data_IF_480432964755
#
_entry.id   IF_480432964755
#
_cell.length_a   1.000
_cell.length_b   1.000
_cell.length_c   1.000
_cell.angle_alpha   90.00
_cell.angle_beta   90.00
_cell.angle_gamma   90.00
#
_symmetry.space_group_name_H-M   'P 1'
#
loop_
_entity.id
_entity.type
_entity.pdbx_description
1 polymer ?
#
# COMPACT_ATOMS: atom_id res chain seq x y z
N UNK A 1 31.06 -22.69 1.87
CA UNK A 1 30.08 -22.40 2.04
C UNK A 1 28.42 -22.98 2.46
N UNK A 2 28.13 -22.06 3.62
CA UNK A 2 26.59 -22.69 4.35
C UNK A 2 26.38 -21.64 4.88
N UNK A 3 24.94 -21.08 4.08
CA UNK A 3 24.03 -20.66 4.98
C UNK A 3 23.58 -19.78 6.00
N UNK A 4 23.70 -18.16 5.47
CA UNK A 4 22.48 -16.68 6.08
C UNK A 4 21.05 -17.47 6.78
N UNK A 5 21.07 -18.70 7.36
CA UNK A 5 19.64 -18.65 7.52
C UNK A 5 19.07 -18.45 9.16
N UNK A 6 19.77 -17.72 10.22
CA UNK A 6 19.38 -17.48 11.75
C UNK A 6 19.36 -16.16 11.90
N UNK A 7 19.47 -14.87 11.55
CA UNK A 7 19.08 -13.87 11.49
C UNK A 7 17.55 -13.03 10.84
N UNK A 8 16.72 -14.34 10.70
CA UNK A 8 15.36 -13.53 10.41
C UNK A 8 14.60 -13.41 11.54
N UNK A 9 14.77 -14.55 12.50
CA UNK A 9 14.01 -14.94 13.84
C UNK A 9 13.71 -14.26 14.82
N UNK A 10 14.89 -13.38 15.14
CA UNK A 10 15.32 -12.65 16.44
C UNK A 10 14.42 -11.33 16.03
N UNK A 11 14.41 -11.12 15.27
CA UNK A 11 13.50 -9.78 14.86
C UNK A 11 11.58 -10.02 15.01
N UNK A 12 11.49 -10.77 14.72
CA UNK A 12 9.85 -10.83 14.83
C UNK A 12 9.48 -10.86 16.03
N UNK A 13 9.90 -11.72 17.02
CA UNK A 13 9.38 -11.62 18.96
C UNK A 13 10.18 -10.01 19.26
N UNK A 14 10.81 -9.48 18.55
CA UNK A 14 11.59 -7.90 18.91
C UNK A 14 9.82 -7.15 18.98
N UNK A 15 9.24 -7.16 17.44
CA UNK A 15 8.66 -6.01 16.70
C UNK A 15 7.36 -6.23 17.60
N UNK A 16 6.53 -7.27 17.96
CA UNK A 16 5.31 -7.38 19.00
C UNK A 16 5.41 -7.12 20.47
N UNK A 17 6.66 -7.11 20.86
CA UNK A 17 7.68 -6.84 22.60
C UNK A 17 7.19 -5.03 21.87
N UNK A 18 8.19 -4.71 21.40
CA UNK A 18 8.09 -3.71 20.92
C UNK A 18 6.56 -2.63 20.98
N UNK A 19 5.86 -3.01 20.01
CA UNK A 19 4.48 -2.46 19.75
C UNK A 19 3.87 -2.48 21.09
N UNK A 20 4.20 -3.76 21.76
CA UNK A 20 3.17 -3.59 23.10
C UNK A 20 3.80 -2.28 23.88
N UNK A 21 4.64 -2.53 24.23
CA UNK A 21 5.31 -1.08 24.86
C UNK A 21 5.64 0.39 24.36
N UNK A 22 5.16 0.11 22.90
CA UNK A 22 4.60 1.58 22.67
C UNK A 22 3.64 2.23 23.29
N UNK A 23 4.48 3.30 23.63
CA UNK A 23 3.76 4.88 24.28
C UNK A 23 1.78 5.22 23.44
N UNK A 24 1.59 6.27 24.06
CA UNK A 24 0.38 6.46 23.67
C UNK A 24 -0.01 6.83 22.18
N UNK A 25 0.85 7.23 21.64
CA UNK A 25 0.80 7.64 20.22
C UNK A 25 1.16 6.28 19.12
N UNK A 26 1.13 4.87 19.86
CA UNK A 26 1.39 3.62 18.92
C UNK A 26 -0.13 3.82 17.99
N UNK A 27 -1.45 3.90 18.58
CA UNK A 27 -2.33 3.72 17.14
C UNK A 27 -1.93 4.21 16.31
N UNK A 28 -1.54 5.90 16.44
CA UNK A 28 -1.85 6.74 15.51
C UNK A 28 -0.18 6.70 14.37
N UNK A 29 1.10 6.06 15.23
CA UNK A 29 2.23 5.35 14.45
C UNK A 29 1.71 4.04 13.53
N UNK A 30 0.86 3.21 14.69
CA UNK A 30 0.42 2.20 13.52
C UNK A 30 -0.43 2.68 12.29
N UNK A 31 -0.83 3.95 11.81
CA UNK A 31 -1.94 4.01 10.98
C UNK A 31 -0.52 4.59 10.10
N UNK A 32 0.44 5.65 10.36
CA UNK A 32 1.33 6.23 9.69
C UNK A 32 2.02 4.66 9.15
N UNK A 33 2.62 3.86 9.49
CA UNK A 33 3.13 2.83 9.55
C UNK A 33 2.09 1.91 8.14
N UNK A 34 1.00 1.57 8.38
CA UNK A 34 -0.07 0.83 7.40
C UNK A 34 0.19 2.27 5.95
N UNK A 35 0.45 3.20 6.11
CA UNK A 35 0.54 4.22 4.61
C UNK A 35 1.73 3.93 4.25
N UNK A 36 2.80 3.63 5.00
CA UNK A 36 4.14 3.57 4.82
C UNK A 36 4.27 2.57 3.64
N UNK A 37 3.61 1.18 4.18
CA UNK A 37 3.33 0.47 3.73
C UNK A 37 2.80 0.25 2.36
N UNK A 38 2.27 0.97 2.23
CA UNK A 38 1.64 1.11 0.92
C UNK A 38 1.62 1.73 -0.34
N UNK A 39 2.73 2.97 0.27
CA UNK A 39 3.97 3.29 -0.35
C UNK A 39 4.68 2.62 -0.87
N UNK A 40 5.75 1.81 -0.33
CA UNK A 40 6.69 0.82 -0.40
C UNK A 40 6.19 -0.57 -1.60
N UNK A 41 5.01 -0.61 -1.28
CA UNK A 41 4.83 -1.62 -2.36
C UNK A 41 4.86 -0.74 -3.65
N UNK A 42 4.68 0.20 -3.71
CA UNK A 42 5.25 0.99 -5.19
C UNK A 42 6.12 0.81 -5.97
N UNK A 43 7.58 0.62 -4.62
CA UNK A 43 8.95 0.56 -5.14
C UNK A 43 9.62 -0.49 -5.65
N UNK A 44 9.88 -0.22 -6.61
CA UNK A 44 10.66 -1.42 -7.76
C UNK A 44 11.44 -2.41 -6.63
N UNK A 45 12.00 -2.15 -4.97
CA UNK A 45 12.33 -2.99 -4.46
C UNK A 45 11.31 -4.16 -4.01
N UNK A 46 9.99 -3.53 -3.95
CA UNK A 46 8.79 -4.34 -2.73
C UNK A 46 8.49 -5.37 -3.83
N UNK A 47 8.78 -5.27 -5.07
CA UNK A 47 7.80 -6.07 -6.19
C UNK A 47 7.93 -7.93 -5.44
N UNK A 48 8.80 -7.97 -4.99
CA UNK A 48 8.43 -9.28 -4.25
C UNK A 48 8.09 -9.73 -2.67
N UNK A 49 7.70 -8.54 -1.90
CA UNK A 49 7.22 -8.58 -1.10
C UNK A 49 5.99 -8.58 -0.80
N UNK A 50 5.26 -9.83 0.17
CA UNK A 50 3.73 -9.95 0.54
C UNK A 50 3.40 -8.63 1.55
N UNK A 51 2.50 -8.22 1.30
CA UNK A 51 1.56 -7.48 1.80
C UNK A 51 1.18 -7.39 3.66
N UNK A 52 1.65 -8.74 4.32
CA UNK A 52 2.43 -8.70 5.63
C UNK A 52 3.81 -8.27 6.09
N UNK A 53 4.38 -8.40 4.94
CA UNK A 53 6.41 -8.58 4.86
C UNK A 53 6.15 -6.92 4.97
N UNK A 54 5.63 -6.48 4.16
CA UNK A 54 5.44 -4.43 4.22
C UNK A 54 5.03 -3.61 4.82
N UNK A 55 3.85 -4.73 5.89
CA UNK A 55 3.96 -4.05 6.88
C UNK A 55 4.45 -4.04 8.13
N UNK A 56 5.04 -5.60 8.30
CA UNK A 56 6.15 -5.85 9.53
C UNK A 56 7.43 -4.78 8.93
N UNK A 57 7.39 -4.58 7.74
CA UNK A 57 8.99 -4.02 7.65
C UNK A 57 8.43 -2.16 8.09
N UNK A 58 7.49 -2.11 7.84
CA UNK A 58 6.94 -0.48 7.76
C UNK A 58 6.81 -0.06 9.33
N UNK A 59 6.02 -1.19 10.37
CA UNK A 59 5.83 -1.23 11.75
C UNK A 59 7.20 -1.30 12.18
N UNK A 60 8.36 -1.64 11.68
CA UNK A 60 9.84 -1.44 12.21
C UNK A 60 10.10 -0.29 11.54
N UNK A 61 10.31 0.09 10.70
CA UNK A 61 10.90 1.33 10.22
C UNK A 61 10.36 2.65 11.09
N UNK A 62 8.99 2.78 11.30
CA UNK A 62 8.40 3.82 12.42
C UNK A 62 8.52 3.46 13.68
N UNK A 63 8.59 2.29 14.13
CA UNK A 63 8.54 2.41 15.85
C UNK A 63 10.00 2.39 16.20
N UNK A 64 10.97 1.84 15.05
CA UNK A 64 12.95 2.06 15.27
C UNK A 64 12.65 3.91 15.40
N UNK A 65 12.10 4.71 14.88
CA UNK A 65 12.29 5.96 14.28
C UNK A 65 13.26 6.03 13.03
N UNK A 66 13.22 5.10 12.18
CA UNK A 66 14.22 5.24 10.67
C UNK A 66 13.04 5.67 9.74
N UNK A 67 12.10 6.35 9.86
CA UNK A 67 11.37 6.99 8.92
C UNK A 67 10.91 7.76 9.96
N UNK A 68 10.55 9.02 9.39
CA UNK A 68 10.16 9.82 10.55
C UNK A 68 8.33 10.75 9.60
N UNK A 69 7.91 10.78 10.64
CA UNK A 69 6.37 11.22 9.94
C UNK A 69 6.22 12.13 9.35
N UNK A 70 7.02 13.45 8.77
CA UNK A 70 6.79 14.59 7.57
C UNK A 70 7.38 13.28 6.12
N UNK A 71 8.10 12.42 6.44
CA UNK A 71 8.70 11.80 5.25
C UNK A 71 7.28 10.57 4.57
N UNK A 72 6.66 10.24 5.64
CA UNK A 72 5.05 8.92 5.36
C UNK A 72 4.26 10.40 4.69
N UNK A 73 4.23 11.90 5.54
CA UNK A 73 3.10 12.55 4.85
C UNK A 73 3.39 12.82 3.86
N UNK A 74 4.95 13.33 2.87
CA UNK A 74 5.19 13.40 1.69
C UNK A 74 5.08 11.88 0.85
N UNK A 75 5.20 11.01 1.00
CA UNK A 75 4.74 9.84 0.50
C UNK A 75 3.21 9.70 0.17
N UNK A 76 3.18 9.98 1.25
CA UNK A 76 1.12 9.92 0.98
C UNK A 76 1.16 10.81 0.18
N UNK A 77 1.29 11.76 0.07
CA UNK A 77 0.91 13.25 -0.78
C UNK A 77 1.05 12.80 -2.54
N UNK A 78 2.19 12.74 -2.65
CA UNK A 78 2.83 11.94 -3.70
C UNK A 78 2.10 11.02 -4.15
N UNK A 79 2.02 9.71 -3.38
CA UNK A 79 0.88 8.84 -3.33
C UNK A 79 -0.45 8.95 -4.18
N UNK A 80 -1.05 10.35 -3.56
CA UNK A 80 -2.40 10.36 -4.21
C UNK A 80 -2.66 10.99 -5.27
N UNK A 81 -1.18 11.83 -5.47
CA UNK A 81 -1.66 12.65 -6.63
C UNK A 81 -1.20 11.71 -7.80
N UNK A 82 -0.58 10.56 -8.10
CA UNK A 82 -0.79 9.06 -8.34
C UNK A 82 -2.24 9.02 -8.99
N UNK A 83 -2.41 8.46 -7.76
CA UNK A 83 -3.80 8.02 -7.73
C UNK A 83 -4.84 8.78 -8.21
N UNK A 84 -5.08 10.19 -8.38
CA UNK A 84 -5.59 11.39 -8.78
C UNK A 84 -5.42 11.42 -9.94
N UNK A 85 -4.48 11.06 -10.91
CA UNK A 85 -3.92 11.07 -11.81
C UNK A 85 -4.47 9.93 -12.92
N UNK A 86 -4.23 8.99 -12.43
CA UNK A 86 -4.93 7.74 -12.90
C UNK A 86 -6.20 7.62 -12.67
N UNK A 87 -7.03 8.36 -11.87
CA UNK A 87 -8.64 8.10 -11.66
C UNK A 87 -9.19 9.19 -12.47
N UNK A 88 -8.37 10.21 -13.01
CA UNK A 88 -9.39 11.38 -13.78
C UNK A 88 -8.59 10.87 -15.29
N UNK A 89 -8.07 9.85 -15.60
CA UNK A 89 -7.41 9.19 -17.03
C UNK A 89 -8.42 8.07 -17.58
N UNK A 90 -9.95 7.88 -16.86
CA UNK A 90 -11.31 7.10 -17.15
C UNK A 90 -11.89 7.88 -17.07
N UNK A 91 -11.77 8.56 -18.71
CA UNK A 91 -13.00 8.79 -19.26
C UNK A 91 -14.12 7.71 -19.74
N UNK A 92 -15.46 7.83 -18.58
CA UNK A 92 -17.03 7.52 -19.30
C UNK A 92 -17.26 6.40 -20.35
N UNK A 93 -16.22 5.42 -20.46
CA UNK A 93 -16.56 4.44 -21.56
C UNK A 93 -17.43 3.38 -21.47
N UNK A 94 -18.24 3.12 -20.25
CA UNK A 94 -19.10 2.11 -20.22
C UNK A 94 -20.59 3.20 -20.07
N UNK A 95 -20.67 4.05 -20.74
CA UNK A 95 -22.18 4.20 -21.30
C UNK A 95 -22.33 4.56 -22.74
N UNK A 96 -21.39 4.13 -23.17
CA UNK A 96 -22.16 3.92 -24.74
C UNK A 96 -22.38 2.44 -25.63
N UNK A 97 -22.18 1.64 -24.61
CA UNK A 97 -22.17 0.45 -25.63
C UNK A 97 -23.73 -0.20 -25.11
N UNK A 98 -24.90 0.68 -24.16
CA UNK A 98 -25.87 0.08 -24.14
C UNK A 98 -27.26 0.86 -25.23
N UNK A 99 -26.96 1.98 -25.42
CA UNK A 99 -27.65 2.72 -26.62
C UNK A 99 -27.89 1.95 -27.97
N UNK A 100 -27.13 1.23 -28.55
CA UNK A 100 -27.19 1.20 -29.97
C UNK A 100 -27.17 -0.52 -30.10
N UNK A 101 -28.44 -1.37 -29.14
CA UNK A 101 -28.35 -2.33 -29.18
C UNK A 101 -29.83 -2.45 -29.14
N UNK A 102 -30.73 -1.32 -29.28
CA UNK A 102 -32.11 -1.52 -29.54
C UNK A 102 -32.91 -0.73 -30.49
N UNK A 103 -32.23 -0.48 -31.57
CA UNK A 103 -32.65 -0.04 -33.14
C UNK A 103 -32.37 -0.90 -34.03
N UNK A 104 -32.87 -2.37 -34.00
CA UNK A 104 -32.72 -3.18 -35.22
C UNK A 104 -33.39 -4.51 -35.12
N UNK A 105 -34.52 -4.49 -35.29
CA UNK A 105 -35.36 -5.51 -36.31
C UNK A 105 -36.29 -4.87 -37.12
N UNK A 106 -35.85 -5.28 -38.10
CA UNK A 106 -36.35 -4.54 -39.89
C UNK A 106 -37.98 -5.66 -39.63
N UNK A 107 -38.72 -4.92 -40.36
CA UNK A 107 -39.95 -5.60 -41.07
C UNK A 107 -39.84 -6.72 -42.04
N UNK A 108 -40.81 -7.41 -42.21
CA UNK A 108 -41.55 -8.97 -42.74
C UNK A 108 -41.02 -10.01 -42.10
N UNK A 109 -42.55 -10.81 -42.01
CA UNK A 109 -43.05 -10.87 -43.12
C UNK A 109 -44.96 -11.18 -42.88
#
# INVERSE_FOLDING_TARGET
MTTQAKNVKENEADLEQLISDYGPSKYTDIVRAMQWARHLRRQEDSRGMTMAELIDRSLLDVVSGKVQVPEIEEAVKKDQEIEEKLSSKRPDDAKRVRKDAKEEKPSKE
#
